data_IF_621687096909
#
_entry.id   IF_621687096909
#
_cell.length_a   1.000
_cell.length_b   1.000
_cell.length_c   1.000
_cell.angle_alpha   90.00
_cell.angle_beta   90.00
_cell.angle_gamma   90.00
#
_symmetry.space_group_name_H-M   'P 1'
#
loop_
_entity.id
_entity.type
_entity.pdbx_description
1 polymer ?
#
# COMPACT_ATOMS: atom_id res chain seq x y z
N UNK A 1 -7.76 -19.75 4.07
CA UNK A 1 -7.63 -18.68 3.14
C UNK A 1 -6.74 -18.85 1.99
N UNK A 2 -7.54 -18.82 0.57
CA UNK A 2 -6.61 -18.78 -0.33
C UNK A 2 -6.18 -16.98 -0.65
N UNK A 3 -5.13 -17.26 -1.48
CA UNK A 3 -4.54 -15.76 -2.14
C UNK A 3 -5.56 -14.96 -2.63
N UNK A 4 -5.97 -15.41 -3.62
CA UNK A 4 -7.18 -15.49 -4.34
C UNK A 4 -8.59 -14.89 -3.82
N UNK A 5 -8.79 -16.05 -2.65
CA UNK A 5 -9.45 -15.14 -2.05
C UNK A 5 -9.43 -13.91 -0.70
N UNK A 6 -8.25 -13.70 -0.45
CA UNK A 6 -7.66 -12.60 0.02
C UNK A 6 -7.97 -11.62 -0.61
N UNK A 7 -7.32 -11.37 -1.86
CA UNK A 7 -7.67 -10.55 -2.68
C UNK A 7 -9.38 -9.98 -2.78
N UNK A 8 -10.09 -10.78 -2.99
CA UNK A 8 -11.26 -10.68 -3.37
C UNK A 8 -12.10 -9.94 -2.18
N UNK A 9 -11.57 -10.20 -0.75
CA UNK A 9 -12.10 -9.86 0.36
C UNK A 9 -11.37 -8.48 0.64
N UNK A 10 -10.29 -8.57 0.44
CA UNK A 10 -9.77 -7.16 0.89
C UNK A 10 -10.27 -6.13 -0.39
N UNK A 11 -10.55 -6.25 -1.15
CA UNK A 11 -11.08 -5.60 -2.13
C UNK A 11 -12.64 -5.13 -1.69
N UNK A 12 -13.24 -6.09 -1.85
CA UNK A 12 -14.86 -5.98 -0.76
C UNK A 12 -14.46 -4.77 0.51
N UNK A 13 -13.78 -5.34 1.26
CA UNK A 13 -13.49 -4.39 2.44
C UNK A 13 -13.23 -2.92 2.26
N UNK A 14 -12.54 -2.65 1.64
CA UNK A 14 -12.04 -1.61 1.11
C UNK A 14 -13.43 -0.78 0.55
N UNK A 15 -14.28 -1.65 -0.75
CA UNK A 15 -15.16 -0.64 -1.02
C UNK A 15 -16.52 -0.34 -0.04
N UNK A 16 -16.20 -1.44 0.82
CA UNK A 16 -17.59 -1.43 1.62
C UNK A 16 -17.32 -0.23 2.54
N UNK A 17 -16.09 -0.22 3.06
CA UNK A 17 -15.42 1.16 4.04
C UNK A 17 -15.43 2.64 3.49
N UNK A 18 -15.16 2.82 2.46
CA UNK A 18 -14.91 4.12 0.92
C UNK A 18 -16.87 4.05 0.86
N UNK A 19 -17.57 3.46 0.51
CA UNK A 19 -18.84 3.49 0.10
C UNK A 19 -19.66 3.64 1.55
N UNK A 20 -19.44 3.05 3.00
CA UNK A 20 -20.16 3.38 3.57
C UNK A 20 -19.66 4.62 4.44
N UNK A 21 -18.88 5.38 4.33
CA UNK A 21 -18.62 6.91 4.80
C UNK A 21 -19.21 7.85 4.51
N UNK A 22 -19.89 8.50 5.58
CA UNK A 22 -21.05 9.87 5.37
C UNK A 22 -20.49 10.74 4.32
N UNK A 23 -19.39 11.10 3.83
CA UNK A 23 -19.24 11.54 3.07
C UNK A 23 -19.11 10.93 1.76
N UNK A 24 -19.44 9.75 1.11
CA UNK A 24 -20.22 9.34 0.18
C UNK A 24 -21.47 8.88 -0.26
N UNK A 25 -22.39 9.83 -0.05
CA UNK A 25 -24.09 9.63 0.42
C UNK A 25 -24.30 9.49 -1.20
N UNK A 26 -23.64 10.32 -2.12
CA UNK A 26 -24.09 10.52 -3.47
C UNK A 26 -23.69 9.62 -4.15
N UNK A 27 -24.65 8.84 -5.24
CA UNK A 27 -24.38 8.17 -6.58
C UNK A 27 -22.99 8.17 -6.71
N UNK A 28 -22.71 9.50 -7.48
CA UNK A 28 -21.53 9.13 -8.01
C UNK A 28 -20.17 9.36 -6.91
N UNK A 29 -20.17 9.53 -5.43
CA UNK A 29 -19.21 9.21 -4.48
C UNK A 29 -18.89 7.93 -4.45
N UNK A 30 -19.76 7.24 -4.94
CA UNK A 30 -19.30 5.88 -4.51
C UNK A 30 -18.58 5.30 -5.87
N UNK A 31 -18.19 3.96 -4.89
CA UNK A 31 -16.81 3.21 -5.81
C UNK A 31 -17.48 1.97 -6.23
N UNK A 32 -17.03 0.81 -7.64
CA UNK A 32 -17.28 -0.27 -7.85
C UNK A 32 -15.97 -1.16 -7.21
N UNK A 33 -16.11 -2.18 -7.79
CA UNK A 33 -14.91 -3.21 -7.39
C UNK A 33 -13.62 -3.22 -8.12
N UNK A 34 -13.86 -2.66 -9.51
CA UNK A 34 -12.76 -2.23 -10.29
C UNK A 34 -12.07 -1.36 -10.13
N UNK A 35 -13.22 -0.15 -9.00
CA UNK A 35 -12.04 1.11 -8.78
C UNK A 35 -10.96 0.82 -7.74
N UNK A 36 -10.94 -0.30 -7.45
CA UNK A 36 -9.95 -0.49 -5.50
C UNK A 36 -8.97 -1.48 -6.14
N UNK A 37 -7.51 -1.25 -6.09
CA UNK A 37 -6.93 -2.01 -6.94
C UNK A 37 -5.51 -2.26 -5.49
N UNK A 38 -4.95 -3.00 -5.46
CA UNK A 38 -4.37 -4.07 -4.85
C UNK A 38 -2.49 -3.50 -5.30
N UNK A 39 -1.62 -2.93 -4.61
CA UNK A 39 -0.44 -2.22 -4.73
C UNK A 39 0.39 -3.36 -4.45
N UNK A 40 0.11 -3.68 -3.07
CA UNK A 40 1.30 -5.34 -3.16
C UNK A 40 0.00 -6.12 -1.79
N UNK A 41 1.16 -7.61 -2.48
CA UNK A 41 -0.19 -8.48 -1.04
C UNK A 41 1.46 -8.96 -0.82
N UNK A 42 1.21 -10.12 -0.01
CA UNK A 42 1.98 -11.33 0.97
C UNK A 42 1.49 -12.03 1.96
N UNK A 43 1.70 -13.35 2.06
CA UNK A 43 1.00 -14.01 2.68
C UNK A 43 2.17 -14.81 3.94
N UNK A 44 1.98 -14.76 4.88
CA UNK A 44 3.08 -15.94 5.75
C UNK A 44 2.75 -16.21 6.53
N UNK A 45 2.79 -17.63 6.06
CA UNK A 45 2.05 -18.79 7.59
C UNK A 45 0.78 -18.92 6.90
N UNK A 46 -0.28 -18.32 7.70
CA UNK A 46 -1.44 -18.41 7.88
C UNK A 46 -1.96 -16.97 7.70
N UNK A 47 -1.17 -16.35 7.78
CA UNK A 47 -1.68 -14.52 7.61
C UNK A 47 -1.07 -13.74 6.35
N UNK A 48 -1.98 -13.15 5.84
CA UNK A 48 -2.12 -12.18 4.90
C UNK A 48 -2.44 -10.63 5.13
N UNK A 49 -1.66 -10.19 4.33
CA UNK A 49 -1.28 -8.58 4.15
C UNK A 49 -1.49 -8.11 2.90
N UNK A 50 -2.37 -7.00 2.67
CA UNK A 50 -2.10 -6.32 1.35
C UNK A 50 -2.27 -4.46 1.17
N UNK A 51 -1.77 -3.73 0.96
CA UNK A 51 -1.81 -2.65 0.65
C UNK A 51 -2.63 -1.93 -0.23
N UNK A 52 -4.20 -1.32 -0.67
CA UNK A 52 -5.00 -1.43 -1.35
C UNK A 52 -4.99 0.60 -1.67
N UNK A 53 -5.32 0.81 -2.89
CA UNK A 53 -5.70 2.21 -3.03
C UNK A 53 -7.18 2.37 -3.78
N UNK A 54 -8.07 3.20 -4.26
CA UNK A 54 -8.95 3.37 -5.25
C UNK A 54 -8.44 4.26 -6.39
N UNK A 55 -9.19 4.47 -7.33
CA UNK A 55 -8.81 5.40 -8.48
C UNK A 55 -9.67 6.84 -8.24
N UNK A 56 -9.97 6.87 -6.88
CA UNK A 56 -10.36 8.48 -6.24
C UNK A 56 -8.98 8.90 -5.71
N UNK A 57 -8.74 10.61 -6.53
CA UNK A 57 -7.49 10.75 -5.89
C UNK A 57 -7.26 11.85 -4.70
N UNK A 58 -7.75 10.87 -3.76
CA UNK A 58 -7.87 11.40 -2.40
C UNK A 58 -6.33 11.12 -1.87
N UNK A 59 -5.83 10.44 -2.14
CA UNK A 59 -4.72 10.00 -1.58
C UNK A 59 -4.58 9.12 -0.21
N UNK A 60 -5.43 8.65 0.31
CA UNK A 60 -5.94 7.22 0.80
C UNK A 60 -5.43 6.22 0.18
N UNK A 61 -4.83 5.13 1.12
CA UNK A 61 -4.82 3.56 1.11
C UNK A 61 -5.10 3.35 2.35
N UNK A 62 -5.26 1.55 1.62
CA UNK A 62 -5.68 0.91 3.12
C UNK A 62 -5.21 -0.60 3.24
N UNK A 63 -4.60 -0.51 4.31
CA UNK A 63 -3.62 -1.94 4.58
C UNK A 63 -5.02 -3.01 5.31
N UNK A 64 -5.15 -4.17 4.62
CA UNK A 64 -5.84 -5.08 5.16
C UNK A 64 -4.88 -6.29 5.66
N UNK A 65 -5.49 -6.86 7.16
CA UNK A 65 -4.62 -7.45 7.60
C UNK A 65 -5.69 -8.67 7.62
N UNK A 66 -5.43 -10.24 7.58
CA UNK A 66 -5.79 -11.43 7.99
C UNK A 66 -4.72 -12.10 8.75
N UNK A 67 -5.58 -12.03 10.32
CA UNK A 67 -5.03 -13.01 11.22
C UNK A 67 -5.42 -14.76 10.78
N UNK A 68 -4.56 -15.38 10.55
CA UNK A 68 -5.41 -16.66 9.95
C UNK A 68 -5.83 -17.79 11.54
N UNK A 69 -5.03 -17.40 12.71
CA UNK A 69 -4.94 -18.18 13.75
C UNK A 69 -6.52 -17.83 14.16
N UNK A 70 -6.84 -16.58 14.56
CA UNK A 70 -8.19 -15.94 14.98
C UNK A 70 -8.48 -15.54 14.23
N UNK A 71 -9.16 -15.90 12.86
CA UNK A 71 -9.89 -15.74 11.66
C UNK A 71 -10.50 -14.07 11.49
N UNK A 72 -9.76 -13.19 12.02
CA UNK A 72 -9.93 -11.87 12.35
C UNK A 72 -9.35 -11.06 11.27
N UNK A 73 -10.17 -10.20 10.10
CA UNK A 73 -9.35 -9.06 9.50
C UNK A 73 -9.83 -7.79 9.99
N UNK A 74 -8.49 -7.39 9.09
CA UNK A 74 -8.53 -5.85 10.13
C UNK A 74 -8.37 -4.93 8.73
N UNK A 75 -8.64 -3.93 8.75
CA UNK A 75 -8.55 -2.40 7.70
C UNK A 75 -8.12 -1.44 8.39
N UNK A 76 -7.04 -1.18 7.97
CA UNK A 76 -6.54 0.13 8.30
C UNK A 76 -6.46 1.37 7.33
N UNK A 77 -7.05 2.65 7.48
CA UNK A 77 -6.87 3.68 6.55
C UNK A 77 -6.07 4.81 6.48
N UNK A 78 -5.00 4.87 5.60
CA UNK A 78 -3.92 5.71 6.03
C UNK A 78 -4.30 6.90 4.61
N UNK A 79 -3.96 8.06 5.05
CA UNK A 79 -3.56 9.12 3.79
C UNK A 79 -2.11 9.39 4.05
N UNK A 80 -1.79 9.33 2.51
CA UNK A 80 -0.67 9.83 2.17
C UNK A 80 -0.14 10.82 2.69
N UNK A 81 0.53 11.41 3.29
CA UNK A 81 1.14 12.63 3.61
C UNK A 81 2.01 13.73 2.84
N UNK A 82 3.13 12.69 2.43
CA UNK A 82 3.88 13.22 1.60
C UNK A 82 5.05 12.16 1.07
N UNK A 83 5.72 12.85 -0.24
CA UNK A 83 6.44 12.18 -0.74
C UNK A 83 7.76 12.38 -1.50
N UNK A 84 8.65 11.78 -0.71
CA UNK A 84 9.95 12.56 -0.77
C UNK A 84 11.00 11.54 -1.45
N UNK A 85 11.41 12.08 -2.66
CA UNK A 85 12.90 11.56 -3.30
C UNK A 85 14.09 11.56 -2.26
N UNK A 86 14.44 10.31 -2.49
CA UNK A 86 15.54 10.19 -1.71
C UNK A 86 16.94 9.54 -2.55
N UNK A 87 17.93 9.80 -2.28
CA UNK A 87 18.76 9.11 -3.34
C UNK A 87 19.96 8.32 -2.25
N UNK A 88 19.85 7.32 -2.39
CA UNK A 88 20.49 6.69 -1.03
C UNK A 88 22.28 6.57 -1.17
N UNK A 89 22.70 6.89 -2.66
CA UNK A 89 23.80 6.68 -2.81
C UNK A 89 24.50 7.69 -2.04
N UNK A 90 23.75 8.99 -1.94
CA UNK A 90 24.15 10.25 -1.72
C UNK A 90 24.37 11.09 0.16
N UNK A 91 22.59 9.78 0.14
CA UNK A 91 22.48 10.08 1.72
C UNK A 91 23.17 9.44 2.69
N UNK A 92 23.01 8.01 2.12
CA UNK A 92 23.54 6.95 3.12
C UNK A 92 24.26 6.21 2.28
N UNK A 93 25.59 6.74 2.16
CA UNK A 93 26.65 5.79 1.23
C UNK A 93 27.70 4.51 2.18
N UNK A 94 27.13 5.23 4.03
CA UNK A 94 27.67 4.12 4.67
C UNK A 94 26.96 3.10 4.93
N UNK A 95 25.80 2.99 4.51
CA UNK A 95 24.78 1.78 4.47
C UNK A 95 24.93 1.02 3.27
N UNK A 96 25.36 1.19 2.59
CA UNK A 96 25.59 0.83 1.03
C UNK A 96 26.53 0.26 0.75
N UNK A 97 27.09 -1.09 0.12
CA UNK A 97 28.14 -1.88 0.04
C UNK A 97 28.55 -2.40 -1.15
N UNK A 98 29.26 -2.33 -1.56
CA UNK A 98 30.24 -3.16 -2.79
C UNK A 98 29.77 -2.21 -4.17
N UNK A 99 28.68 -2.42 -4.90
CA UNK A 99 28.14 -1.65 -6.23
C UNK A 99 27.81 -0.50 -6.18
N UNK A 100 27.39 0.22 -5.15
CA UNK A 100 26.77 1.31 -5.16
C UNK A 100 28.22 2.64 -4.96
N UNK A 101 29.29 2.27 -4.52
CA UNK A 101 30.10 3.17 -4.09
C UNK A 101 30.94 3.73 -5.35
N UNK A 102 31.18 3.09 -6.44
CA UNK A 102 31.78 3.66 -7.52
C UNK A 102 30.20 4.92 -8.42
N UNK A 103 29.32 4.37 -8.30
CA UNK A 103 28.02 5.30 -8.98
C UNK A 103 28.29 6.32 -7.67
N UNK A 104 27.80 6.24 -6.55
CA UNK A 104 28.05 7.55 -5.18
C UNK A 104 29.23 8.15 -5.64
N UNK A 105 30.73 8.00 -5.92
CA UNK A 105 31.79 8.45 -5.84
C UNK A 105 31.64 8.92 -7.18
N UNK A 106 31.05 8.92 -8.28
CA UNK A 106 30.84 9.61 -9.70
C UNK A 106 29.83 11.42 -9.09
N UNK A 107 29.15 10.71 -8.32
CA UNK A 107 27.93 12.07 -8.59
C UNK A 107 28.52 12.86 -7.52
N UNK A 108 29.57 12.73 -6.16
CA UNK A 108 29.96 13.59 -5.68
C UNK A 108 30.85 14.61 -6.49
N UNK A 109 31.98 13.60 -7.16
CA UNK A 109 32.93 14.26 -8.20
C UNK A 109 32.18 15.26 -9.14
N UNK A 110 30.94 15.27 -9.57
CA UNK A 110 30.04 16.15 -10.24
C UNK A 110 29.33 17.11 -9.21
N UNK A 111 29.20 17.07 -8.16
CA UNK A 111 28.72 17.91 -7.44
C UNK A 111 29.53 19.32 -7.24
#
# INVERSE_FOLDING_TARGET
MTNDEFMKISQQAVMDYFNGRSDCTDKNGKICEKDVFIVWMCKTLQNHKALLSTTVPDGMYYEVTYNGDKGELYLDAYKKWENVLIHPEIRYPHLLKSAAQPVFNNMLAEA
#
